data_IF_463340903881
#
_entry.id   IF_463340903881
#
_cell.length_a   1.000
_cell.length_b   1.000
_cell.length_c   1.000
_cell.angle_alpha   90.00
_cell.angle_beta   90.00
_cell.angle_gamma   90.00
#
_symmetry.space_group_name_H-M   'P 1'
#
loop_
_entity.id
_entity.type
_entity.pdbx_description
1 polymer ?
#
# COMPACT_ATOMS: atom_id res chain seq x y z
N UNK A 1 -28.76 -14.00 8.51
CA UNK A 1 -29.09 -12.66 8.48
C UNK A 1 -29.09 -11.46 8.94
N UNK A 2 -29.69 -11.86 10.24
CA UNK A 2 -29.96 -10.74 11.06
C UNK A 2 -28.00 -10.55 12.58
N UNK A 3 -27.42 -10.95 12.27
CA UNK A 3 -26.18 -10.74 12.40
C UNK A 3 -25.12 -10.13 11.52
N UNK A 4 -25.39 -10.55 10.18
CA UNK A 4 -24.82 -9.32 9.31
C UNK A 4 -24.87 -7.80 9.31
N UNK A 5 -26.62 -7.60 9.28
CA UNK A 5 -26.93 -6.39 9.61
C UNK A 5 -26.34 -5.47 10.79
N UNK A 6 -26.18 -6.32 11.95
CA UNK A 6 -25.93 -5.59 13.36
C UNK A 6 -23.87 -5.44 13.55
N UNK A 7 -23.77 -6.06 12.17
CA UNK A 7 -21.92 -6.10 12.22
C UNK A 7 -21.97 -4.45 11.03
N UNK A 8 -22.59 -4.70 10.21
CA UNK A 8 -22.88 -3.39 9.26
C UNK A 8 -22.94 -1.98 9.94
N UNK A 9 -23.94 -1.91 10.88
CA UNK A 9 -23.76 -0.77 11.59
C UNK A 9 -22.59 -0.45 12.55
N UNK A 10 -22.53 -1.23 13.79
CA UNK A 10 -21.18 -0.80 14.31
C UNK A 10 -20.30 -0.90 12.97
N UNK A 11 -20.02 -1.16 12.69
CA UNK A 11 -19.04 -1.12 11.55
C UNK A 11 -18.79 0.38 10.85
N UNK A 12 -20.45 1.17 10.80
CA UNK A 12 -20.47 2.29 9.95
C UNK A 12 -20.10 3.35 10.92
N UNK A 13 -20.78 3.23 12.57
CA UNK A 13 -20.64 4.13 13.69
C UNK A 13 -18.94 4.36 13.69
N UNK A 14 -18.40 3.15 14.03
CA UNK A 14 -16.55 3.33 14.26
C UNK A 14 -15.83 3.86 13.06
N UNK A 15 -16.55 3.78 11.79
CA UNK A 15 -16.13 4.39 10.34
C UNK A 15 -16.19 5.94 10.49
N UNK A 16 -17.31 6.69 10.84
CA UNK A 16 -17.89 7.89 10.57
C UNK A 16 -17.08 8.31 12.14
N UNK A 17 -16.82 8.30 13.16
CA UNK A 17 -16.04 8.20 14.35
C UNK A 17 -14.54 8.16 13.83
N UNK A 18 -14.35 7.84 13.09
CA UNK A 18 -12.73 7.71 12.05
C UNK A 18 -12.90 8.96 11.67
N UNK A 19 -13.51 9.25 10.56
CA UNK A 19 -13.95 10.33 9.67
C UNK A 19 -13.84 11.74 10.50
N UNK A 20 -14.92 11.47 11.60
CA UNK A 20 -14.54 12.86 12.05
C UNK A 20 -13.33 13.31 13.23
N UNK A 21 -12.90 12.10 14.08
CA UNK A 21 -11.17 12.04 14.66
C UNK A 21 -10.66 12.44 13.71
N UNK A 22 -10.43 11.67 12.15
CA UNK A 22 -9.23 12.13 11.30
C UNK A 22 -9.30 13.53 10.93
N UNK A 23 -11.15 14.30 10.38
CA UNK A 23 -11.05 15.50 10.26
C UNK A 23 -10.72 16.83 11.21
N UNK A 24 -10.72 16.75 12.91
CA UNK A 24 -10.70 17.20 13.64
C UNK A 24 -9.06 16.63 13.50
N UNK A 25 -8.13 15.67 13.18
CA UNK A 25 -7.00 15.80 13.71
C UNK A 25 -5.44 16.15 12.23
N UNK A 26 -6.24 16.47 11.57
CA UNK A 26 -6.59 17.03 10.01
C UNK A 26 -7.41 18.14 9.35
N UNK A 27 -7.54 19.27 10.09
CA UNK A 27 -8.16 20.38 9.92
C UNK A 27 -7.65 20.90 8.29
N UNK A 28 -8.91 21.08 7.66
CA UNK A 28 -8.58 21.42 6.32
C UNK A 28 -9.33 20.89 5.45
N UNK A 29 -10.27 19.92 5.20
CA UNK A 29 -10.71 18.49 4.64
C UNK A 29 -12.26 18.96 4.10
N UNK A 30 -13.08 19.94 4.11
CA UNK A 30 -14.34 20.59 3.34
C UNK A 30 -15.28 19.18 3.27
N UNK A 31 -15.47 18.12 4.17
CA UNK A 31 -15.56 16.72 4.13
C UNK A 31 -17.17 17.04 5.30
N UNK A 32 -17.52 18.25 5.71
CA UNK A 32 -18.65 18.44 6.50
C UNK A 32 -19.93 17.51 6.03
N UNK A 33 -20.63 18.00 4.57
CA UNK A 33 -21.71 17.15 4.06
C UNK A 33 -21.94 16.13 4.18
N UNK A 34 -20.65 15.38 3.44
CA UNK A 34 -21.00 13.68 3.24
C UNK A 34 -20.71 13.11 4.26
N UNK A 35 -20.02 13.68 5.82
CA UNK A 35 -20.00 12.87 6.81
C UNK A 35 -21.39 13.29 7.97
N UNK A 36 -22.14 14.30 7.70
CA UNK A 36 -24.00 14.29 8.17
C UNK A 36 -24.67 13.63 7.33
N UNK A 37 -24.33 13.53 6.25
CA UNK A 37 -25.74 12.87 5.40
C UNK A 37 -25.45 10.99 6.19
N UNK A 38 -24.54 10.55 5.85
CA UNK A 38 -24.14 9.12 5.61
C UNK A 38 -24.76 8.38 7.05
N UNK A 39 -24.70 8.87 8.29
CA UNK A 39 -26.06 8.78 9.44
C UNK A 39 -27.48 9.25 9.40
N UNK A 40 -27.53 9.97 8.87
CA UNK A 40 -29.07 10.38 8.24
C UNK A 40 -29.99 9.40 7.22
N UNK A 41 -28.77 8.54 6.45
CA UNK A 41 -29.38 7.02 5.82
C UNK A 41 -29.41 5.69 6.51
N UNK A 42 -28.16 5.70 8.12
CA UNK A 42 -28.15 4.55 8.39
C UNK A 42 -29.26 4.73 9.80
N UNK A 43 -29.83 5.88 9.96
CA UNK A 43 -30.66 5.74 11.23
C UNK A 43 -32.26 5.13 11.19
N UNK A 44 -32.42 5.00 9.52
CA UNK A 44 -33.67 4.07 9.54
C UNK A 44 -33.26 2.46 9.61
N UNK A 45 -31.85 2.05 9.62
CA UNK A 45 -30.99 0.59 10.06
C UNK A 45 -31.47 0.17 11.19
N UNK A 46 -30.55 1.67 12.62
CA UNK A 46 -30.49 1.97 13.60
C UNK A 46 -31.70 1.10 14.70
N UNK A 47 -32.91 1.44 13.96
CA UNK A 47 -34.11 1.39 14.95
C UNK A 47 -34.53 -0.06 15.09
N UNK A 48 -34.39 -0.44 14.14
CA UNK A 48 -34.84 -2.03 13.38
C UNK A 48 -33.59 -3.20 14.31
N UNK A 49 -32.64 -2.82 14.34
CA UNK A 49 -31.57 -3.58 15.53
C UNK A 49 -31.29 -3.25 16.64
N UNK A 50 -32.07 -2.59 17.49
CA UNK A 50 -32.05 -2.36 19.02
C UNK A 50 -32.79 -4.04 19.33
N UNK A 51 -33.50 -4.64 18.82
CA UNK A 51 -34.63 -5.37 19.16
C UNK A 51 -33.97 -7.10 19.02
N UNK A 52 -33.09 -7.13 19.02
CA UNK A 52 -32.24 -8.53 18.40
C UNK A 52 -31.23 -8.94 19.45
N UNK A 53 -30.60 -8.65 20.67
CA UNK A 53 -29.11 -9.03 20.81
C UNK A 53 -27.77 -9.48 19.84
N UNK A 54 -26.73 -8.65 20.25
CA UNK A 54 -25.60 -8.99 19.54
C UNK A 54 -24.67 -9.46 20.24
N UNK A 55 -23.88 -10.68 19.70
CA UNK A 55 -22.28 -11.36 20.00
C UNK A 55 -20.30 -10.44 20.72
N UNK A 56 -20.62 -11.47 21.50
CA UNK A 56 -18.97 -11.48 21.66
C UNK A 56 -18.35 -9.93 21.81
N UNK A 57 -17.50 -9.32 22.52
CA UNK A 57 -17.14 -7.68 22.67
C UNK A 57 -15.55 -7.40 22.17
N UNK A 58 -15.53 -8.85 22.20
CA UNK A 58 -13.56 -8.58 21.81
C UNK A 58 -13.50 -8.02 20.27
N UNK A 59 -14.53 -9.03 19.50
CA UNK A 59 -14.81 -9.18 17.94
C UNK A 59 -14.90 -7.70 17.45
N UNK A 60 -15.85 -7.34 18.27
CA UNK A 60 -16.47 -5.72 18.62
C UNK A 60 -15.11 -4.60 17.74
N UNK A 61 -14.45 -5.12 18.77
CA UNK A 61 -13.69 -3.56 19.40
C UNK A 61 -12.46 -3.84 18.24
N UNK A 62 -12.01 -4.45 17.61
CA UNK A 62 -10.52 -5.08 16.51
C UNK A 62 -11.39 -4.56 15.14
N UNK A 63 -13.21 -4.85 14.90
CA UNK A 63 -13.78 -4.00 13.74
C UNK A 63 -13.49 -2.47 13.94
N UNK A 64 -14.22 -2.31 14.98
CA UNK A 64 -14.34 -0.88 14.97
C UNK A 64 -12.97 0.06 15.12
N UNK A 65 -11.48 -0.98 15.66
CA UNK A 65 -10.29 -0.18 15.75
C UNK A 65 -9.89 -0.31 13.85
N UNK A 66 -10.24 -1.34 13.10
CA UNK A 66 -9.92 -1.18 11.58
C UNK A 66 -11.09 0.39 10.99
N UNK A 67 -11.89 0.45 11.33
CA UNK A 67 -13.13 0.95 10.56
C UNK A 67 -12.67 2.42 11.28
N UNK A 68 -11.94 2.69 12.34
CA UNK A 68 -11.87 3.78 12.94
C UNK A 68 -10.58 4.46 12.08
N UNK A 69 -9.66 3.49 12.07
CA UNK A 69 -8.35 3.95 11.36
C UNK A 69 -8.44 4.10 9.77
N UNK A 70 -9.50 3.49 9.35
CA UNK A 70 -9.60 3.30 7.46
C UNK A 70 -10.20 4.66 7.29
N UNK A 71 -10.90 5.56 8.54
CA UNK A 71 -11.76 6.41 8.14
C UNK A 71 -10.44 7.77 8.59
N UNK A 72 -9.89 7.55 9.32
CA UNK A 72 -8.72 8.91 9.73
C UNK A 72 -8.03 9.16 8.75
N UNK A 73 -7.05 7.49 8.36
CA UNK A 73 -6.15 7.92 6.46
C UNK A 73 -6.87 7.79 5.38
N UNK A 74 -8.09 7.94 5.25
CA UNK A 74 -8.97 8.91 3.96
C UNK A 74 -9.18 10.12 4.22
N UNK A 75 -9.46 10.55 5.50
CA UNK A 75 -9.72 11.82 5.64
C UNK A 75 -8.37 12.81 5.27
N UNK A 76 -7.19 11.75 5.30
CA UNK A 76 -5.98 12.80 5.13
C UNK A 76 -5.65 12.52 3.60
N UNK A 77 -6.28 11.50 3.13
CA UNK A 77 -5.87 11.34 1.59
C UNK A 77 -6.47 12.16 0.74
N UNK A 78 -7.93 12.56 1.28
CA UNK A 78 -9.04 13.66 0.43
C UNK A 78 -8.04 15.39 1.01
N UNK A 79 -7.02 15.88 2.19
CA UNK A 79 -6.82 16.98 2.17
C UNK A 79 -5.33 17.56 1.78
N UNK A 80 -5.39 16.51 0.26
CA UNK A 80 -4.36 17.07 -0.37
C UNK A 80 -3.55 17.94 -1.46
N UNK A 81 -4.77 19.18 -1.25
CA UNK A 81 -4.44 20.58 -1.57
C UNK A 81 -5.05 21.61 -0.32
N UNK A 82 -4.10 20.95 1.01
CA UNK A 82 -4.19 22.98 1.55
C UNK A 82 -2.62 22.66 2.14
N UNK A 83 -2.03 22.77 1.88
CA UNK A 83 -0.59 23.26 2.90
C UNK A 83 -0.87 25.00 3.60
N UNK A 84 -2.11 24.30 5.13
CA UNK A 84 -1.36 25.12 5.79
C UNK A 84 -1.64 25.05 7.28
N UNK A 85 -2.20 23.58 7.51
CA UNK A 85 -2.30 22.84 9.00
C UNK A 85 -1.88 21.83 9.18
N UNK A 86 -0.56 21.58 9.58
CA UNK A 86 0.15 20.41 9.96
C UNK A 86 -0.12 19.88 11.53
N UNK A 87 -0.77 18.80 11.46
CA UNK A 87 -1.05 17.81 12.75
C UNK A 87 -0.33 17.85 13.75
N UNK A 88 -0.27 17.26 14.76
CA UNK A 88 0.33 16.69 15.77
C UNK A 88 0.63 15.25 15.09
N UNK A 89 0.07 14.67 14.50
CA UNK A 89 0.22 13.31 13.96
C UNK A 89 1.12 13.49 12.66
N UNK A 90 1.09 14.54 11.75
CA UNK A 90 1.78 15.34 10.57
C UNK A 90 3.15 15.11 10.89
N UNK A 91 3.35 16.01 12.12
CA UNK A 91 4.45 16.54 12.76
C UNK A 91 5.36 15.40 12.78
N UNK A 92 4.90 14.02 13.40
CA UNK A 92 5.52 12.74 14.17
C UNK A 92 5.70 12.25 12.51
N UNK A 93 5.11 11.57 11.83
CA UNK A 93 5.32 11.38 10.35
C UNK A 93 6.61 11.94 9.74
N UNK A 94 6.24 13.03 9.48
CA UNK A 94 6.85 14.35 8.57
C UNK A 94 8.51 13.92 9.39
N UNK A 95 8.50 14.00 11.36
CA UNK A 95 9.83 13.76 11.68
C UNK A 95 10.34 12.33 12.05
N UNK A 96 9.65 11.38 11.69
CA UNK A 96 9.96 10.07 11.29
C UNK A 96 10.36 9.99 9.91
N UNK A 97 9.50 10.58 8.95
CA UNK A 97 10.51 10.56 7.22
C UNK A 97 11.58 10.81 7.51
N UNK A 98 11.72 12.42 8.18
CA UNK A 98 13.31 12.45 7.92
C UNK A 98 14.25 11.91 9.07
N UNK A 99 14.08 11.23 9.79
CA UNK A 99 14.67 10.53 10.68
C UNK A 99 15.22 9.10 10.03
N UNK A 100 14.18 9.36 8.63
CA UNK A 100 14.59 7.74 8.20
C UNK A 100 15.60 8.33 7.44
N UNK A 101 15.45 9.69 6.64
CA UNK A 101 16.67 10.07 5.71
C UNK A 101 17.93 10.32 6.41
N UNK A 102 17.88 10.83 7.43
CA UNK A 102 18.93 11.29 7.89
C UNK A 102 19.70 9.97 8.62
N UNK A 103 19.03 8.84 8.60
CA UNK A 103 19.56 7.55 8.73
C UNK A 103 20.11 7.40 7.29
N UNK A 104 19.10 6.95 6.41
CA UNK A 104 19.99 6.91 5.38
C UNK A 104 20.94 7.49 4.70
N UNK A 105 21.18 9.26 4.71
CA UNK A 105 22.52 9.77 4.28
C UNK A 105 23.32 9.07 5.24
N UNK A 106 23.55 9.58 6.57
CA UNK A 106 24.42 9.28 7.13
C UNK A 106 25.48 7.49 6.67
N UNK A 107 24.73 6.84 6.26
CA UNK A 107 25.13 5.53 5.63
C UNK A 107 26.38 5.53 4.58
N UNK A 108 27.59 4.92 4.67
CA UNK A 108 28.57 4.65 3.55
C UNK A 108 28.07 3.92 2.60
N UNK A 109 27.37 4.67 1.67
CA UNK A 109 27.19 3.64 0.77
C UNK A 109 27.91 3.48 -0.53
N UNK A 110 28.95 2.76 -0.57
CA UNK A 110 29.85 3.11 -2.38
C UNK A 110 29.29 4.20 -3.31
N UNK A 111 28.12 3.68 -3.82
CA UNK A 111 27.38 4.95 -4.53
C UNK A 111 26.98 5.90 -4.10
N UNK A 112 27.05 6.92 -4.40
CA UNK A 112 26.04 8.77 -4.23
C UNK A 112 24.67 8.10 -4.61
N UNK A 113 24.39 7.60 -5.53
CA UNK A 113 22.62 7.10 -5.97
C UNK A 113 21.97 6.24 -5.30
N UNK A 114 22.87 5.57 -4.05
CA UNK A 114 22.06 4.73 -3.50
C UNK A 114 21.25 5.11 -2.62
N UNK A 115 21.41 6.17 -2.04
CA UNK A 115 21.22 6.90 -0.40
C UNK A 115 19.62 7.70 -1.11
N UNK A 116 19.61 8.87 -2.25
CA UNK A 116 18.49 9.15 -2.99
C UNK A 116 17.66 7.96 -3.17
N UNK A 117 18.05 6.53 -3.82
CA UNK A 117 17.06 5.87 -4.42
C UNK A 117 16.52 5.16 -3.43
N UNK A 118 17.29 4.75 -2.17
CA UNK A 118 16.58 4.25 -0.67
C UNK A 118 15.60 5.86 -0.45
N UNK A 119 15.90 6.64 -0.28
CA UNK A 119 15.25 7.80 0.40
C UNK A 119 13.52 7.74 -0.72
N UNK A 120 13.99 7.29 -2.33
CA UNK A 120 12.69 7.53 -2.86
C UNK A 120 11.90 6.29 -2.37
N UNK A 121 12.24 5.33 -1.96
CA UNK A 121 11.76 3.90 -2.21
C UNK A 121 11.54 3.56 -0.74
N UNK A 122 11.53 4.39 0.14
CA UNK A 122 11.74 4.46 1.41
C UNK A 122 10.54 5.32 2.12
N UNK A 123 10.52 6.63 1.68
CA UNK A 123 10.18 7.71 1.81
C UNK A 123 8.87 8.33 0.68
N UNK A 124 8.91 7.62 -0.37
CA UNK A 124 8.67 8.53 -1.31
C UNK A 124 9.20 9.82 -1.74
N UNK A 125 10.11 10.75 -1.26
CA UNK A 125 10.92 11.34 -1.52
C UNK A 125 11.91 11.13 -2.52
N UNK A 126 11.96 11.90 -3.79
CA UNK A 126 12.45 12.21 -4.75
C UNK A 126 13.56 13.31 -5.39
N UNK A 127 13.52 14.23 -3.96
CA UNK A 127 13.87 15.60 -4.49
C UNK A 127 15.53 15.03 -4.82
N UNK A 128 16.31 14.01 -4.21
CA UNK A 128 17.77 13.61 -4.08
C UNK A 128 17.83 12.91 -5.59
N UNK A 129 17.37 12.69 -6.27
CA UNK A 129 17.39 11.62 -8.02
C UNK A 129 17.72 12.54 -8.84
N UNK A 130 18.79 12.30 -9.30
CA UNK A 130 19.54 13.41 -10.82
C UNK A 130 18.42 13.04 -11.90
N UNK A 131 18.48 13.93 -12.15
CA UNK A 131 17.43 14.47 -13.53
C UNK A 131 17.82 12.95 -14.34
N UNK A 132 19.36 12.29 -14.66
CA UNK A 132 19.53 11.71 -15.75
C UNK A 132 18.55 9.86 -15.19
N UNK A 133 19.10 9.61 -13.63
CA UNK A 133 18.49 8.74 -13.25
C UNK A 133 16.97 8.66 -13.32
N UNK A 134 16.04 9.81 -13.34
CA UNK A 134 14.80 10.03 -13.46
C UNK A 134 14.28 9.59 -14.83
N UNK A 135 15.30 10.41 -15.48
CA UNK A 135 15.09 10.61 -17.21
C UNK A 135 15.09 8.43 -17.63
N UNK A 136 16.28 7.65 -17.00
CA UNK A 136 16.34 6.19 -17.00
C UNK A 136 15.10 5.25 -16.70
N UNK A 137 14.37 5.65 -15.47
CA UNK A 137 13.36 5.35 -14.96
C UNK A 137 12.09 5.41 -15.95
N UNK A 138 11.95 6.78 -16.56
CA UNK A 138 10.99 7.25 -17.32
C UNK A 138 10.99 6.02 -18.32
N UNK A 139 12.18 6.19 -19.10
CA UNK A 139 12.51 5.66 -20.61
C UNK A 139 12.09 4.26 -20.97
N UNK A 140 12.46 3.43 -19.77
CA UNK A 140 12.60 2.04 -19.48
C UNK A 140 11.13 1.66 -18.73
N UNK A 141 10.34 2.27 -19.01
CA UNK A 141 9.05 2.48 -18.13
C UNK A 141 8.64 2.18 -16.83
N UNK A 142 9.84 2.01 -15.94
CA UNK A 142 9.58 1.90 -14.66
C UNK A 142 9.48 2.71 -14.38
N UNK A 143 8.38 4.17 -14.02
CA UNK A 143 8.68 5.28 -13.69
C UNK A 143 7.46 5.04 -12.22
N UNK A 144 6.37 3.94 -12.39
CA UNK A 144 5.48 3.81 -11.60
C UNK A 144 6.45 3.24 -10.03
N UNK A 145 7.66 2.44 -10.40
CA UNK A 145 8.20 2.05 -9.27
C UNK A 145 8.88 3.03 -8.34
N UNK A 146 9.60 4.37 -8.99
CA UNK A 146 9.36 5.60 -8.25
C UNK A 146 8.51 5.72 -7.38
N UNK A 147 7.36 5.59 -7.94
CA UNK A 147 5.79 5.85 -7.05
C UNK A 147 5.98 4.82 -6.07
N UNK A 148 5.82 5.38 -4.60
CA UNK A 148 4.90 4.58 -3.90
C UNK A 148 4.22 3.84 -3.92
N UNK A 149 3.84 2.30 -4.36
CA UNK A 149 2.67 1.56 -4.86
C UNK A 149 2.40 0.79 -3.68
N UNK A 150 1.38 -0.55 -4.08
CA UNK A 150 1.14 -1.41 -3.35
C UNK A 150 2.13 -2.93 -3.03
N UNK A 151 3.03 -2.16 -3.87
CA UNK A 151 4.09 -3.14 -4.22
C UNK A 151 5.21 -3.00 -2.86
N UNK A 152 5.72 -1.88 -2.82
CA UNK A 152 6.14 -1.45 -1.34
C UNK A 152 5.48 -1.46 -0.37
N UNK A 153 4.15 -1.12 -0.40
CA UNK A 153 3.52 -1.31 1.03
C UNK A 153 3.34 -3.28 1.52
N UNK A 154 3.24 -3.72 0.58
CA UNK A 154 3.06 -5.29 0.45
C UNK A 154 4.65 -5.80 0.73
N UNK A 155 5.21 -5.50 0.84
CA UNK A 155 6.75 -6.20 1.10
C UNK A 155 6.73 -5.85 2.65
N UNK A 156 7.12 -4.28 3.01
CA UNK A 156 7.00 -4.00 4.36
C UNK A 156 5.94 -4.76 5.23
N UNK A 157 5.10 -5.44 4.66
CA UNK A 157 3.65 -6.15 5.41
C UNK A 157 4.38 -7.24 5.46
N UNK A 158 5.16 -8.23 4.43
CA UNK A 158 5.07 -9.53 4.31
C UNK A 158 7.16 -9.67 5.54
N UNK A 159 7.86 -8.44 5.48
CA UNK A 159 8.95 -7.95 6.66
C UNK A 159 7.98 -8.11 8.08
N UNK A 160 7.28 -7.36 8.27
CA UNK A 160 6.54 -7.38 9.83
C UNK A 160 5.88 -8.37 9.74
N UNK A 161 4.94 -9.06 9.31
CA UNK A 161 4.94 -10.41 9.13
C UNK A 161 6.05 -11.31 9.40
N UNK A 162 6.88 -11.76 9.14
CA UNK A 162 8.06 -12.73 9.39
C UNK A 162 8.36 -11.97 10.55
N UNK A 163 8.70 -11.06 10.88
CA UNK A 163 9.32 -10.48 12.27
C UNK A 163 8.29 -10.80 13.11
N UNK A 164 6.80 -10.91 13.11
CA UNK A 164 5.62 -11.27 14.44
C UNK A 164 5.51 -12.83 14.70
N UNK A 165 5.62 -13.49 13.48
CA UNK A 165 5.96 -14.80 13.46
C UNK A 165 6.64 -15.64 14.70
N UNK A 166 7.58 -15.33 15.20
CA UNK A 166 7.91 -16.08 16.62
C UNK A 166 6.69 -15.94 17.80
N UNK A 167 6.06 -14.80 18.00
CA UNK A 167 5.36 -14.55 18.43
C UNK A 167 4.20 -16.14 19.04
N UNK A 168 4.25 -16.76 17.71
CA UNK A 168 3.30 -17.83 17.87
C UNK A 168 1.89 -17.95 17.54
N UNK A 169 1.29 -18.64 17.57
CA UNK A 169 -0.50 -18.90 17.21
C UNK A 169 -1.49 -18.90 18.42
N UNK A 170 -1.12 -17.95 19.26
CA UNK A 170 -2.63 -18.15 20.64
C UNK A 170 -2.87 -17.23 19.94
N UNK A 171 -4.41 -17.16 20.65
CA UNK A 171 -5.37 -15.96 20.18
C UNK A 171 -4.84 -14.72 21.02
N UNK A 172 -4.16 -14.65 21.63
CA UNK A 172 -3.34 -13.08 22.15
C UNK A 172 -2.39 -12.99 21.12
N UNK A 173 -1.20 -13.65 20.60
CA UNK A 173 -0.26 -13.49 19.65
C UNK A 173 -1.19 -12.97 18.45
N UNK A 174 -2.31 -13.69 18.11
CA UNK A 174 -2.77 -13.28 16.54
C UNK A 174 -3.23 -11.92 17.10
N UNK A 175 -3.61 -10.99 18.30
CA UNK A 175 -4.54 -10.07 18.29
C UNK A 175 -2.91 -8.78 18.51
N UNK A 176 -1.98 -9.10 19.10
CA UNK A 176 -0.97 -7.96 18.96
C UNK A 176 -0.26 -8.21 17.99
N UNK A 177 0.09 -9.55 16.80
CA UNK A 177 0.34 -9.19 15.23
C UNK A 177 -0.58 -8.56 14.59
N UNK A 178 -2.04 -8.70 14.87
CA UNK A 178 -2.72 -8.05 14.38
C UNK A 178 -2.77 -6.17 14.77
N UNK A 179 -2.21 -6.22 15.36
CA UNK A 179 -1.83 -4.34 15.89
C UNK A 179 -1.00 -3.74 15.66
N UNK A 180 0.45 -4.77 15.51
CA UNK A 180 1.53 -4.23 15.29
C UNK A 180 1.58 -3.98 13.51
N UNK A 181 1.06 -5.31 13.09
CA UNK A 181 0.62 -5.02 11.59
C UNK A 181 -0.14 -3.64 11.24
N UNK A 182 -0.68 -3.14 11.13
CA UNK A 182 -1.97 -2.66 11.44
C UNK A 182 -0.92 -1.24 12.00
N UNK A 183 -0.12 -1.17 12.89
CA UNK A 183 0.26 -0.26 13.20
C UNK A 183 1.18 0.52 12.97
N UNK A 184 2.07 -0.69 12.21
CA UNK A 184 3.33 -0.36 11.59
C UNK A 184 3.15 0.21 9.70
N UNK A 185 1.66 -0.69 9.32
CA UNK A 185 1.54 -0.60 8.26
C UNK A 185 0.83 1.55 7.88
N UNK A 186 0.09 1.10 8.99
CA UNK A 186 -0.46 2.95 9.09
C UNK A 186 0.60 3.78 9.07
N UNK A 187 1.46 3.48 10.41
CA UNK A 187 2.14 4.44 10.44
C UNK A 187 3.47 4.90 9.03
N UNK A 188 3.40 3.46 8.29
CA UNK A 188 4.20 3.75 7.19
C UNK A 188 3.75 4.78 5.77
N UNK A 189 2.10 4.62 5.90
CA UNK A 189 1.20 5.31 4.78
C UNK A 189 1.30 6.78 5.46
N UNK A 190 1.05 7.17 6.78
CA UNK A 190 1.21 8.47 6.96
C UNK A 190 2.93 9.10 6.68
N UNK A 191 3.76 8.26 6.53
CA UNK A 191 5.25 9.21 6.84
C UNK A 191 5.59 9.08 5.16
N UNK A 192 5.03 8.49 4.11
CA UNK A 192 5.27 8.24 2.95
C UNK A 192 3.98 9.44 1.91
N UNK A 193 2.78 10.07 3.22
CA UNK A 193 2.24 11.07 2.57
C UNK A 193 0.98 10.54 1.69
N UNK A 194 0.65 9.74 2.19
CA UNK A 194 -0.66 8.82 2.04
C UNK A 194 -1.26 8.84 0.93
N UNK A 195 -0.67 8.86 0.25
CA UNK A 195 -1.05 8.32 -1.62
C UNK A 195 -1.95 7.68 -1.58
N UNK A 196 -2.93 7.80 -3.00
CA UNK A 196 -3.95 7.01 -2.97
C UNK A 196 -3.98 5.36 -3.21
N UNK A 197 -2.91 5.52 -3.94
CA UNK A 197 -2.50 3.69 -3.96
C UNK A 197 -1.86 3.37 -2.46
N UNK A 198 -1.00 4.06 -1.72
CA UNK A 198 -0.56 3.57 -0.49
C UNK A 198 -1.67 2.86 0.21
N UNK A 199 -2.85 4.29 0.64
CA UNK A 199 -3.76 3.94 1.79
C UNK A 199 -4.83 2.77 0.82
N UNK A 200 -5.11 2.67 -0.61
CA UNK A 200 -5.16 1.48 -0.67
C UNK A 200 -4.80 0.03 -0.16
N UNK A 201 -3.44 -0.22 -0.21
CA UNK A 201 -2.52 -1.10 0.40
C UNK A 201 -2.55 -1.29 1.72
N UNK A 202 -2.72 -0.15 2.57
CA UNK A 202 -2.83 -0.39 4.06
C UNK A 202 -4.54 -0.78 3.99
N UNK A 203 -5.30 -0.46 3.18
CA UNK A 203 -6.74 -0.77 3.59
C UNK A 203 -6.73 -2.36 3.26
N UNK A 204 -5.96 -3.05 2.19
CA UNK A 204 -6.04 -4.23 1.94
C UNK A 204 -5.99 -5.04 2.90
N UNK A 205 -4.10 -4.75 3.57
CA UNK A 205 -3.79 -5.45 4.62
C UNK A 205 -4.40 -5.23 6.03
N UNK A 206 -5.34 -4.13 6.14
CA UNK A 206 -5.88 -3.93 7.40
C UNK A 206 -7.43 -5.22 7.32
N UNK A 207 -7.75 -4.95 6.26
CA UNK A 207 -9.06 -5.96 6.17
C UNK A 207 -8.69 -7.42 5.79
N UNK A 208 -7.59 -7.56 5.31
CA UNK A 208 -7.47 -9.06 5.28
C UNK A 208 -6.47 -9.40 6.75
N UNK A 209 -6.43 -8.98 7.53
CA UNK A 209 -5.68 -9.25 8.52
C UNK A 209 -6.77 -9.27 9.38
N UNK A 210 -7.89 -8.74 9.33
CA UNK A 210 -9.42 -8.36 10.41
C UNK A 210 -9.88 -10.17 9.76
N UNK A 211 -9.85 -10.14 8.51
CA UNK A 211 -10.26 -11.37 8.24
C UNK A 211 -9.61 -12.70 8.79
N UNK A 212 -8.39 -12.27 8.71
CA UNK A 212 -7.50 -13.64 9.13
C UNK A 212 -7.86 -14.02 10.85
N UNK A 213 -7.66 -12.60 11.26
CA UNK A 213 -8.13 -12.38 12.78
C UNK A 213 -9.38 -13.15 13.55
N UNK A 214 -9.91 -12.96 12.67
CA UNK A 214 -11.84 -13.76 12.53
C UNK A 214 -11.58 -15.04 12.04
N UNK A 215 -10.86 -15.69 11.54
CA UNK A 215 -10.35 -17.17 10.86
C UNK A 215 -11.99 -16.94 9.55
N UNK A 216 -12.30 -16.15 9.04
CA UNK A 216 -13.06 -15.79 8.12
C UNK A 216 -12.41 -16.32 6.59
N UNK A 217 -12.56 -17.05 5.51
CA UNK A 217 -12.08 -17.11 4.19
C UNK A 217 -11.89 -15.73 3.83
N UNK A 218 -10.55 -15.35 3.33
CA UNK A 218 -10.42 -14.32 2.61
C UNK A 218 -10.39 -14.82 1.13
N UNK A 219 -11.73 -13.87 0.48
CA UNK A 219 -11.55 -13.71 -0.90
C UNK A 219 -11.12 -11.95 -1.07
N UNK A 220 -10.42 -12.22 -2.11
CA UNK A 220 -9.26 -10.64 -2.60
C UNK A 220 -10.62 -10.03 -3.25
N UNK A 221 -11.23 -10.70 -4.04
CA UNK A 221 -12.47 -9.59 -4.76
C UNK A 221 -13.46 -8.99 -3.31
N UNK A 222 -13.63 -9.43 -2.25
CA UNK A 222 -14.20 -9.21 -1.34
C UNK A 222 -13.36 -7.74 -0.30
N UNK A 223 -11.88 -7.86 -0.53
CA UNK A 223 -11.14 -7.06 0.34
C UNK A 223 -11.26 -6.01 -0.98
N UNK A 224 -11.06 -6.48 -2.03
CA UNK A 224 -10.99 -5.24 -2.76
C UNK A 224 -12.65 -4.18 -3.35
N UNK A 225 -13.78 -4.90 -3.26
CA UNK A 225 -14.65 -4.26 -3.40
C UNK A 225 -14.74 -3.21 -1.96
N UNK A 226 -14.73 -3.84 -0.73
CA UNK A 226 -14.86 -3.27 0.41
C UNK A 226 -13.59 -2.20 0.55
N UNK A 227 -12.68 -2.11 0.29
CA UNK A 227 -11.55 -1.07 0.20
C UNK A 227 -12.01 -0.22 -0.79
N UNK A 228 -12.72 -0.78 -2.16
CA UNK A 228 -13.06 0.39 -3.23
C UNK A 228 -14.10 1.43 -2.55
N UNK A 229 -14.96 0.99 -1.86
CA UNK A 229 -16.21 1.16 -0.77
C UNK A 229 -15.79 2.32 0.29
N UNK A 230 -15.08 1.76 1.06
CA UNK A 230 -14.37 2.32 1.95
C UNK A 230 -13.34 3.65 1.46
N UNK A 231 -13.11 3.75 0.61
CA UNK A 231 -12.10 4.64 -0.06
C UNK A 231 -12.66 5.60 -0.85
N UNK A 232 -14.18 5.65 -1.82
CA UNK A 232 -14.35 6.46 -2.29
C UNK A 232 -15.75 6.95 -1.34
N UNK A 233 -16.77 5.87 -0.39
CA UNK A 233 -17.27 6.89 0.77
C UNK A 233 -16.66 7.92 1.00
N UNK A 234 -15.38 8.00 1.86
CA UNK A 234 -14.66 8.77 2.56
C UNK A 234 -14.40 10.04 1.70
N UNK A 235 -13.87 9.77 0.35
CA UNK A 235 -13.54 11.20 -0.59
C UNK A 235 -13.98 10.21 -1.85
N UNK A 236 -14.89 10.74 -2.22
CA UNK A 236 -15.38 10.89 -3.71
C UNK A 236 -14.63 11.53 -4.78
N UNK A 237 -13.78 12.70 -4.07
CA UNK A 237 -13.20 12.93 -5.35
C UNK A 237 -11.73 12.27 -6.06
N UNK A 238 -11.76 11.32 -5.21
CA UNK A 238 -10.41 10.30 -5.34
C UNK A 238 -10.44 9.72 -6.18
N UNK A 239 -11.76 9.57 -6.82
CA UNK A 239 -11.68 9.12 -8.19
C UNK A 239 -11.19 9.91 -9.46
N UNK A 240 -11.27 10.97 -9.17
CA UNK A 240 -10.30 11.90 -10.26
C UNK A 240 -8.83 12.05 -10.13
N UNK A 241 -8.55 11.18 -8.88
CA UNK A 241 -6.75 10.90 -8.81
C UNK A 241 -6.50 9.63 -9.27
N UNK A 242 -5.50 9.86 -10.51
CA UNK A 242 -4.65 9.14 -11.39
C UNK A 242 -3.75 7.92 -10.75
N UNK A 243 -3.51 8.35 -9.53
CA UNK A 243 -3.02 7.33 -8.67
C UNK A 243 -4.23 6.26 -7.99
N UNK A 244 -5.31 6.87 -8.02
CA UNK A 244 -6.50 5.94 -7.01
C UNK A 244 -6.57 4.97 -8.55
N UNK A 245 -6.96 5.77 -9.86
CA UNK A 245 -7.43 4.67 -10.92
C UNK A 245 -6.84 3.59 -11.59
N UNK A 246 -5.72 4.36 -11.80
CA UNK A 246 -4.89 3.65 -12.27
C UNK A 246 -4.47 1.66 -11.43
N UNK A 247 -4.30 2.20 -9.99
CA UNK A 247 -4.24 1.44 -9.67
C UNK A 247 -5.50 0.25 -8.82
N UNK A 248 -6.28 0.73 -9.03
CA UNK A 248 -7.80 -0.04 -9.12
C UNK A 248 -7.78 -0.76 -10.10
N UNK A 249 -7.58 0.18 -11.62
CA UNK A 249 -7.16 -0.64 -12.70
C UNK A 249 -6.77 -1.61 -13.00
N UNK A 250 -5.57 -1.50 -11.91
CA UNK A 250 -4.89 -2.71 -12.00
C UNK A 250 -4.87 -4.41 -11.37
N UNK A 251 -5.38 -3.84 -10.50
CA UNK A 251 -5.98 -4.65 -9.76
C UNK A 251 -7.19 -5.41 -10.28
N UNK A 252 -8.22 -4.75 -11.11
CA UNK A 252 -9.33 -5.39 -11.92
C UNK A 252 -8.80 -6.42 -12.97
N UNK A 253 -7.51 -5.81 -13.66
CA UNK A 253 -6.82 -6.91 -14.59
C UNK A 253 -5.99 -8.16 -13.48
N UNK A 254 -5.84 -7.85 -12.59
CA UNK A 254 -5.37 -9.12 -11.86
C UNK A 254 -6.51 -10.20 -11.31
N UNK A 255 -8.08 -9.62 -11.41
CA UNK A 255 -8.69 -10.37 -11.05
C UNK A 255 -9.65 -10.76 -12.06
N UNK A 256 -9.49 -10.31 -13.00
CA UNK A 256 -10.67 -10.44 -14.00
C UNK A 256 -9.63 -11.17 -15.27
N UNK A 257 -8.12 -10.60 -15.58
CA UNK A 257 -8.13 -11.09 -17.07
C UNK A 257 -6.71 -12.40 -16.63
N UNK A 258 -5.86 -12.22 -15.44
CA UNK A 258 -4.80 -12.81 -15.04
C UNK A 258 -5.48 -14.22 -14.68
N UNK A 259 -6.59 -14.67 -14.39
CA UNK A 259 -6.92 -16.25 -14.35
C UNK A 259 -7.36 -16.89 -15.53
N UNK A 260 -7.40 -15.92 -16.47
CA UNK A 260 -7.62 -16.15 -18.13
C UNK A 260 -6.20 -16.72 -18.99
N UNK A 261 -5.53 -15.76 -18.89
CA UNK A 261 -3.99 -15.67 -19.28
C UNK A 261 -3.52 -17.16 -18.27
N UNK A 262 -3.42 -16.83 -16.85
CA UNK A 262 -2.73 -18.03 -16.60
C UNK A 262 -3.08 -19.53 -17.28
N UNK A 263 -4.76 -19.61 -17.69
CA UNK A 263 -4.92 -20.93 -17.97
C UNK A 263 -4.22 -21.41 -18.99
N UNK A 264 -3.40 -20.20 -20.21
CA UNK A 264 -3.72 -20.18 -21.24
C UNK A 264 -2.05 -21.33 -21.65
N UNK A 265 -1.30 -21.47 -20.63
CA UNK A 265 -0.19 -22.25 -20.30
C UNK A 265 -0.79 -23.50 -19.82
N UNK A 266 -0.26 -24.56 -20.54
CA UNK A 266 -0.34 -25.93 -19.84
C UNK A 266 -0.49 -26.46 -18.64
N UNK A 267 -1.01 -26.84 -17.72
CA UNK A 267 -0.60 -27.49 -16.56
C UNK A 267 0.53 -28.50 -16.72
N UNK A 268 1.66 -28.00 -15.74
CA UNK A 268 2.60 -28.54 -15.48
C UNK A 268 3.35 -28.13 -14.73
N UNK A 269 4.64 -28.92 -13.83
CA UNK A 269 5.04 -28.86 -12.57
C UNK A 269 5.12 -27.75 -12.31
N UNK A 270 4.69 -27.64 -10.39
CA UNK A 270 4.97 -26.31 -9.71
C UNK A 270 6.64 -25.41 -10.11
N UNK A 271 7.09 -26.18 -10.03
CA UNK A 271 8.67 -26.03 -10.25
C UNK A 271 9.31 -25.58 -11.46
N UNK A 272 8.35 -25.30 -12.83
CA UNK A 272 8.33 -25.41 -14.24
C UNK A 272 9.35 -23.39 -14.44
N UNK A 273 10.01 -23.02 -14.39
CA UNK A 273 11.01 -21.85 -14.46
C UNK A 273 9.74 -21.14 -15.86
N UNK A 274 9.50 -21.73 -16.54
CA UNK A 274 8.55 -21.38 -17.92
C UNK A 274 7.60 -20.94 -17.18
N UNK A 275 6.64 -21.91 -16.51
CA UNK A 275 5.60 -21.32 -16.10
C UNK A 275 5.59 -20.29 -14.81
N UNK A 276 6.35 -19.94 -14.05
CA UNK A 276 7.12 -18.63 -13.39
C UNK A 276 7.33 -17.28 -14.64
N UNK A 277 7.90 -17.60 -15.61
CA UNK A 277 8.25 -16.94 -16.45
C UNK A 277 7.08 -16.32 -16.99
N UNK A 278 5.85 -16.95 -17.26
CA UNK A 278 4.50 -16.95 -17.85
C UNK A 278 3.93 -16.42 -16.88
N UNK A 279 3.62 -16.57 -15.38
CA UNK A 279 2.40 -15.94 -14.63
C UNK A 279 3.62 -15.01 -14.19
N UNK A 280 4.54 -14.29 -14.27
CA UNK A 280 4.82 -12.81 -14.17
C UNK A 280 4.40 -12.36 -15.55
N UNK A 281 4.50 -12.82 -16.75
CA UNK A 281 4.15 -12.03 -17.52
C UNK A 281 2.91 -11.51 -17.94
N UNK A 282 1.98 -13.09 -17.52
CA UNK A 282 0.43 -12.74 -17.68
C UNK A 282 -0.15 -11.73 -16.34
N UNK A 283 0.59 -11.35 -15.20
CA UNK A 283 0.47 -10.62 -14.15
C UNK A 283 0.66 -9.31 -15.00
N UNK A 284 1.92 -8.90 -15.76
CA UNK A 284 1.87 -7.30 -16.31
C UNK A 284 1.18 -7.47 -16.96
N UNK A 285 0.70 -8.15 -18.51
CA UNK A 285 -0.01 -8.17 -19.35
C UNK A 285 -1.66 -7.41 -18.62
N UNK A 286 -1.99 -8.06 -17.75
CA UNK A 286 -3.29 -8.21 -17.30
C UNK A 286 -3.44 -6.78 -16.37
N UNK A 287 -2.69 -6.32 -15.87
CA UNK A 287 -2.46 -5.05 -15.52
C UNK A 287 -2.13 -3.80 -16.53
N UNK A 288 -1.14 -4.13 -17.61
CA UNK A 288 -0.94 -3.30 -18.72
C UNK A 288 -2.39 -3.21 -19.30
N UNK A 289 -3.05 -3.94 -20.10
CA UNK A 289 -4.15 -4.15 -20.66
C UNK A 289 -5.12 -3.19 -20.07
N UNK A 290 -5.41 -3.24 -18.52
CA UNK A 290 -6.87 -2.61 -17.98
C UNK A 290 -6.28 -1.07 -18.01
N UNK A 291 -4.93 -1.26 -17.70
CA UNK A 291 -4.39 0.72 -17.27
C UNK A 291 -3.52 1.40 -18.44
N UNK A 292 -3.60 0.97 -19.51
CA UNK A 292 -2.67 1.07 -20.65
C UNK A 292 -3.75 2.25 -21.53
N UNK A 293 -4.99 1.95 -21.87
CA UNK A 293 -5.96 2.72 -22.47
C UNK A 293 -6.10 4.39 -21.44
N UNK A 294 -6.24 4.58 -20.08
CA UNK A 294 -6.24 5.57 -19.32
C UNK A 294 -4.54 6.22 -19.31
N UNK A 295 -3.52 5.14 -19.30
CA UNK A 295 -2.24 5.71 -19.88
C UNK A 295 -2.03 6.49 -20.63
N UNK A 296 -2.57 6.40 -21.91
CA UNK A 296 -2.65 6.70 -23.59
C UNK A 296 -3.37 8.17 -23.05
N UNK A 297 -4.16 7.86 -23.08
CA UNK A 297 -4.99 9.45 -23.02
C UNK A 297 -4.67 10.22 -21.94
N UNK A 298 -4.36 9.76 -21.18
CA UNK A 298 -3.30 11.40 -19.67
C UNK A 298 -2.52 11.70 -20.16
N UNK A 299 -1.07 10.66 -20.60
CA UNK A 299 -0.15 11.06 -20.96
C UNK A 299 0.23 10.50 -22.18
N UNK A 300 -0.25 10.32 -23.37
CA UNK A 300 -0.02 9.87 -24.95
C UNK A 300 1.49 9.08 -24.81
N UNK A 301 1.99 8.27 -23.79
CA UNK A 301 2.91 7.43 -23.93
C UNK A 301 2.42 6.26 -23.40
N UNK A 302 3.12 5.22 -24.63
CA UNK A 302 2.75 3.54 -23.92
C UNK A 302 4.32 2.81 -24.02
N UNK A 303 4.43 2.63 -22.43
CA UNK A 303 5.85 2.09 -22.29
C UNK A 303 6.00 0.70 -23.19
N UNK A 304 7.32 1.08 -24.25
CA UNK A 304 7.26 -0.46 -25.16
C UNK A 304 7.92 -1.62 -24.58
N UNK A 305 8.67 -1.31 -23.59
CA UNK A 305 9.73 -2.13 -23.00
C UNK A 305 9.06 -2.85 -21.61
N UNK A 306 7.76 -2.19 -21.25
CA UNK A 306 7.20 -2.73 -19.66
C UNK A 306 7.17 -4.06 -19.43
N UNK A 307 7.00 -5.23 -20.36
CA UNK A 307 7.14 -6.83 -19.74
C UNK A 307 8.60 -6.87 -19.57
N UNK A 308 9.85 -6.19 -20.54
CA UNK A 308 11.31 -6.79 -19.88
C UNK A 308 11.66 -6.14 -18.41
N UNK A 309 11.22 -4.84 -18.81
CA UNK A 309 11.18 -4.42 -17.00
C UNK A 309 10.62 -4.72 -16.18
N UNK A 310 8.96 -5.44 -16.49
CA UNK A 310 8.66 -5.67 -14.71
C UNK A 310 9.28 -7.02 -14.70
N UNK A 311 9.62 -7.88 -16.05
CA UNK A 311 9.87 -9.17 -15.48
C UNK A 311 11.47 -9.25 -14.60
N UNK A 312 12.47 -8.10 -15.41
CA UNK A 312 13.62 -8.02 -14.39
C UNK A 312 13.56 -7.55 -13.01
N UNK A 313 12.74 -6.39 -13.74
CA UNK A 313 12.90 -5.36 -12.31
C UNK A 313 12.10 -5.78 -10.82
N UNK A 314 11.34 -6.10 -11.61
CA UNK A 314 10.21 -6.56 -10.05
C UNK A 314 10.61 -7.43 -9.29
N UNK A 315 11.19 -8.83 -9.28
CA UNK A 315 11.98 -9.24 -8.41
C UNK A 315 13.26 -8.66 -8.21
N UNK A 316 14.02 -7.56 -8.44
CA UNK A 316 15.19 -7.25 -8.10
C UNK A 316 14.76 -5.98 -7.20
N UNK A 317 13.40 -5.42 -7.53
CA UNK A 317 12.99 -4.59 -6.69
C UNK A 317 12.42 -4.71 -5.03
N UNK A 318 11.76 -6.47 -5.61
CA UNK A 318 11.44 -7.31 -3.88
C UNK A 318 12.63 -7.50 -3.31
N UNK A 319 13.35 -7.57 -3.78
CA UNK A 319 14.66 -7.81 -2.79
C UNK A 319 15.34 -6.76 -2.71
N UNK A 320 15.35 -5.54 -3.20
CA UNK A 320 16.34 -4.25 -2.70
C UNK A 320 15.25 -3.86 -1.68
N UNK A 321 13.69 -3.81 -1.80
CA UNK A 321 13.24 -3.21 -0.48
C UNK A 321 13.42 -4.39 0.96
N UNK A 322 13.77 -5.51 0.49
CA UNK A 322 13.82 -6.44 1.46
C UNK A 322 14.80 -5.90 2.42
N UNK A 323 16.29 -5.66 1.41
CA UNK A 323 17.85 -5.84 2.35
C UNK A 323 17.53 -3.71 2.21
N UNK A 324 16.96 -3.04 1.67
CA UNK A 324 16.98 -1.81 2.25
C UNK A 324 16.68 -1.43 3.71
N UNK A 325 15.12 -2.04 3.93
CA UNK A 325 13.94 -2.14 4.92
C UNK A 325 15.23 -2.74 6.54
N UNK A 326 15.67 -4.17 5.93
CA UNK A 326 16.80 -4.29 6.53
C UNK A 326 18.03 -3.36 7.22
N UNK A 327 18.85 -2.80 6.26
CA UNK A 327 19.87 -2.38 6.29
C UNK A 327 19.68 -0.67 6.97
N UNK A 328 18.51 -0.18 6.59
CA UNK A 328 18.38 1.31 7.54
C UNK A 328 17.59 0.85 8.66
N UNK A 329 16.76 -0.18 8.81
CA UNK A 329 16.29 -0.98 10.11
C UNK A 329 17.46 -1.22 11.15
N UNK A 330 18.73 -1.68 10.93
CA UNK A 330 19.55 -2.51 11.69
C UNK A 330 20.55 -0.85 12.15
N UNK A 331 20.47 -0.06 10.86
CA UNK A 331 21.59 0.76 11.28
C UNK A 331 20.68 1.96 11.70
N UNK A 332 19.73 1.99 11.89
CA UNK A 332 18.57 2.74 12.92
C UNK A 332 19.06 2.13 14.47
N UNK A 333 19.20 1.06 14.92
CA UNK A 333 19.41 0.69 16.37
C UNK A 333 20.57 0.67 16.41
N UNK A 334 21.56 1.34 15.68
CA UNK A 334 22.86 1.29 15.79
C UNK A 334 23.57 0.40 15.67
N UNK A 335 23.53 -0.31 14.69
CA UNK A 335 24.14 -2.04 14.17
C UNK A 335 24.40 -1.68 12.25
N UNK A 336 25.02 -0.96 12.13
CA UNK A 336 25.04 -0.07 10.56
C UNK A 336 26.17 -1.73 9.78
N UNK A 337 25.46 -3.12 9.85
CA UNK A 337 26.21 -4.12 9.47
C UNK A 337 26.42 -3.86 7.94
N UNK A 338 28.07 -3.72 7.48
CA UNK A 338 28.84 -3.08 6.26
C UNK A 338 28.30 -4.31 4.96
N UNK A 339 28.33 -5.34 4.94
CA UNK A 339 28.05 -6.24 3.86
C UNK A 339 26.67 -6.38 3.91
N UNK A 340 25.72 -5.72 4.22
CA UNK A 340 24.09 -5.79 4.18
C UNK A 340 24.10 -4.28 2.97
N UNK A 341 25.06 -3.00 3.91
CA UNK A 341 25.13 -1.89 3.29
C UNK A 341 25.26 -2.37 1.36
N UNK A 342 26.71 -3.05 1.31
CA UNK A 342 27.44 -2.87 0.16
C UNK A 342 26.29 -3.84 -0.46
N UNK A 343 25.82 -5.14 -0.22
CA UNK A 343 24.95 -5.54 -0.85
C UNK A 343 23.36 -4.31 -1.28
N UNK A 344 23.02 -3.62 -0.53
CA UNK A 344 22.58 -3.30 -0.94
C UNK A 344 22.31 -2.47 -2.25
N UNK A 345 24.06 -1.46 -1.63
CA UNK A 345 24.52 -0.57 -2.93
C UNK A 345 24.67 -1.60 -4.53
N UNK A 346 25.21 -2.69 -4.40
CA UNK A 346 24.81 -3.67 -5.38
C UNK A 346 23.60 -3.74 -5.57
N UNK A 347 22.16 -3.71 -4.96
CA UNK A 347 21.41 -3.89 -5.67
C UNK A 347 21.15 -2.64 -6.57
N UNK A 348 21.25 -1.93 -6.11
CA UNK A 348 20.63 -0.55 -6.67
C UNK A 348 21.76 -0.08 -8.21
N UNK A 349 22.93 -0.91 -7.84
CA UNK A 349 23.80 -0.38 -9.23
C UNK A 349 23.33 -1.65 -10.04
N UNK A 350 22.71 -2.73 -9.85
CA UNK A 350 22.45 -3.82 -10.65
C UNK A 350 20.83 -3.20 -11.12
N UNK A 351 20.36 -2.77 -10.11
CA UNK A 351 18.78 -2.15 -10.93
C UNK A 351 19.48 -1.23 -11.94
N UNK A 352 20.15 -0.80 -11.81
CA UNK A 352 20.42 0.74 -13.05
C UNK A 352 21.24 0.32 -13.75
N UNK A 353 21.99 -0.58 -13.90
CA UNK A 353 22.63 -1.22 -14.96
C UNK A 353 21.89 -2.20 -15.80
N UNK A 354 20.54 -2.82 -15.33
CA UNK A 354 19.85 -3.45 -16.11
C UNK A 354 18.75 -2.51 -16.27
N UNK A 355 18.18 -1.21 -16.03
CA UNK A 355 17.62 -0.09 -16.45
C UNK A 355 18.58 0.59 -17.73
N UNK A 356 19.61 0.97 -18.00
CA UNK A 356 20.59 1.53 -19.00
C UNK A 356 20.36 0.40 -19.70
N UNK A 357 20.77 -0.91 -19.81
CA UNK A 357 20.73 -1.70 -20.66
C UNK A 357 19.43 -1.73 -21.49
N UNK A 358 18.09 -1.75 -21.09
CA UNK A 358 16.79 -2.02 -21.37
C UNK A 358 16.76 -0.28 -22.19
N UNK A 359 17.18 0.61 -21.92
CA UNK A 359 17.31 1.79 -22.83
C UNK A 359 18.04 1.62 -23.76
N UNK A 360 18.96 1.18 -23.57
CA UNK A 360 20.29 1.04 -24.88
C UNK A 360 21.26 2.41 -24.47
N UNK A 361 21.50 2.80 -23.45
CA UNK A 361 22.71 3.62 -23.13
C UNK A 361 23.72 3.12 -22.78
#
# INVERSE_FOLDING_TARGET
MRESVRSIEAISLCFTAGVVTGTVLFPGTGILLPALLLPVLALPCLFRSRLLGAPEPVSAGIILLTFLLAGIFAARSAALPAASTIGPIERLADGAAQSLRSVIGSLPFPSGETAPLLSAFLTGDRSGLTPQLTALFRDSGASHLLALSGLHMGILYLVFDALTKPLGHTPEARRLRFVLLTAGTGFFTLMTGAGPSVVRAFLFITISETLRLKQRPRSSARVYCMALLIQLVLDPAVIGSLGFQLSYLAMAGIFLVYPILERWYPEGSRYNPLRWLWNTAALSISCQLTTAPLVWMRFHTFPRLFLLTNLLVLPLMSTLMITAVLTVGLAAIGFPWQPLITTTDGLCRLLRWILEIICGV
#
